data_IF_639110314996
#
_entry.id   IF_639110314996
#
_cell.length_a   1.000
_cell.length_b   1.000
_cell.length_c   1.000
_cell.angle_alpha   90.00
_cell.angle_beta   90.00
_cell.angle_gamma   90.00
#
_symmetry.space_group_name_H-M   'P 1'
#
loop_
_entity.id
_entity.type
_entity.pdbx_description
1 polymer ?
#
# COMPACT_ATOMS: atom_id res chain seq x y z
N UNK A 1 13.73 13.89 -4.25
CA UNK A 1 12.44 14.96 -4.15
C UNK A 1 11.04 14.01 -4.37
N UNK A 2 10.36 14.70 -3.60
CA UNK A 2 9.15 13.99 -3.95
C UNK A 2 8.22 14.68 -5.51
N UNK A 3 8.79 15.65 -5.67
CA UNK A 3 8.18 16.51 -7.10
C UNK A 3 8.73 15.24 -8.23
N UNK A 4 10.13 14.74 -7.98
CA UNK A 4 10.99 14.15 -8.97
C UNK A 4 10.40 12.09 -9.37
N UNK A 5 9.44 11.84 -7.85
CA UNK A 5 8.91 10.48 -8.17
C UNK A 5 7.74 10.47 -8.26
N UNK A 6 6.49 11.73 -8.21
CA UNK A 6 5.56 11.68 -8.47
C UNK A 6 5.14 13.25 -9.16
N UNK A 7 3.81 12.60 -10.02
CA UNK A 7 3.20 14.23 -9.90
C UNK A 7 2.61 15.06 -8.84
N UNK A 8 1.84 14.12 -8.36
CA UNK A 8 1.11 14.45 -6.51
C UNK A 8 1.64 15.30 -5.76
N UNK A 9 0.39 16.53 -5.53
CA UNK A 9 0.94 17.71 -4.99
C UNK A 9 1.40 17.74 -3.59
N UNK A 10 2.18 17.85 -2.61
CA UNK A 10 2.34 17.55 -1.18
C UNK A 10 1.13 17.49 -0.42
N UNK A 11 -0.34 18.25 -0.71
CA UNK A 11 -1.17 18.31 -0.02
C UNK A 11 -2.06 16.95 -0.45
N UNK A 12 -1.92 16.21 -1.48
CA UNK A 12 -2.61 14.83 -1.42
C UNK A 12 -1.54 14.05 -1.14
N UNK A 13 -0.65 13.83 -1.34
CA UNK A 13 -0.40 13.09 0.19
C UNK A 13 -0.30 13.22 1.02
N UNK A 14 -0.11 14.42 1.72
CA UNK A 14 -0.42 14.23 2.89
C UNK A 14 -1.92 13.70 3.66
N UNK A 15 -2.84 14.22 3.09
CA UNK A 15 -4.39 13.57 2.35
C UNK A 15 -4.57 12.20 2.82
N UNK A 16 -3.72 11.40 1.89
CA UNK A 16 -3.55 10.13 1.98
C UNK A 16 -2.86 9.50 3.47
N UNK A 17 -1.68 10.05 3.93
CA UNK A 17 -0.72 9.61 4.67
C UNK A 17 -2.11 9.66 6.38
N UNK A 18 -2.86 10.78 5.98
CA UNK A 18 -3.86 11.45 7.23
C UNK A 18 -4.75 10.40 7.33
N UNK A 19 -5.42 9.50 6.08
CA UNK A 19 -6.29 8.84 5.98
C UNK A 19 -5.72 7.56 6.41
N UNK A 20 -4.75 7.34 5.21
CA UNK A 20 -3.94 5.94 6.09
C UNK A 20 -3.97 5.57 7.62
N UNK A 21 -3.66 6.61 8.65
CA UNK A 21 -3.58 6.80 9.45
C UNK A 21 -4.99 6.06 10.62
N UNK A 22 -5.76 6.82 9.83
CA UNK A 22 -7.28 6.79 10.64
C UNK A 22 -7.96 5.02 10.17
N UNK A 23 -7.36 4.71 9.21
CA UNK A 23 -7.76 3.30 8.73
C UNK A 23 -7.06 2.50 9.33
N UNK A 24 -5.56 2.58 9.93
CA UNK A 24 -4.43 1.84 10.88
C UNK A 24 -5.46 2.03 12.62
N UNK A 25 -6.42 2.49 12.62
CA UNK A 25 -7.12 2.17 13.95
C UNK A 25 -8.09 1.04 13.90
N UNK A 26 -8.45 0.39 12.82
CA UNK A 26 -9.41 -0.70 12.68
C UNK A 26 -8.50 -2.14 12.24
N UNK A 27 -7.26 -2.27 12.96
CA UNK A 27 -6.26 -3.01 12.74
C UNK A 27 -6.87 -4.29 13.53
N UNK A 28 -6.46 -5.69 13.22
CA UNK A 28 -7.46 -6.28 13.57
C UNK A 28 -5.72 -6.74 14.03
N UNK A 29 -5.35 -6.97 14.94
CA UNK A 29 -3.77 -7.05 15.32
C UNK A 29 -3.65 -7.77 16.65
N UNK A 30 -4.27 -8.95 17.01
CA UNK A 30 -4.06 -9.22 18.69
C UNK A 30 -2.69 -9.97 18.88
N UNK A 31 -2.39 -10.55 18.27
CA UNK A 31 -1.21 -11.41 18.28
C UNK A 31 0.11 -10.26 18.44
N UNK A 32 0.52 -9.68 17.30
CA UNK A 32 1.69 -8.32 16.86
C UNK A 32 1.50 -7.44 18.07
N UNK A 33 0.44 -6.82 17.78
CA UNK A 33 0.04 -5.40 17.89
C UNK A 33 0.24 -4.48 17.33
N UNK A 34 1.02 -4.82 15.92
CA UNK A 34 1.74 -3.75 15.04
C UNK A 34 0.56 -3.87 14.15
N UNK A 35 -0.18 -2.54 14.51
CA UNK A 35 -1.45 -2.03 13.43
C UNK A 35 -0.63 -0.75 11.98
N UNK A 36 -1.44 -1.43 10.85
CA UNK A 36 -0.80 -0.74 9.41
C UNK A 36 -2.11 -0.60 9.47
N UNK A 37 -2.35 1.01 8.00
CA UNK A 37 -2.97 1.35 7.70
C UNK A 37 -2.88 1.43 5.77
N UNK A 38 -3.76 1.12 4.96
CA UNK A 38 -3.42 1.61 3.91
C UNK A 38 -4.42 1.80 3.19
N UNK A 39 -4.14 3.25 1.76
CA UNK A 39 -5.14 3.37 1.45
C UNK A 39 -5.13 3.99 -0.17
N UNK A 40 -5.64 3.25 -1.05
CA UNK A 40 -5.67 2.87 -2.26
C UNK A 40 -6.74 4.09 -2.99
N UNK A 41 -6.06 4.02 -4.13
CA UNK A 41 -6.59 5.52 -5.26
C UNK A 41 -6.58 4.51 -6.58
N UNK A 42 -8.16 4.67 -7.03
CA UNK A 42 -7.96 4.04 -8.07
C UNK A 42 -7.92 5.40 -9.29
N UNK A 43 -7.26 4.92 -10.54
CA UNK A 43 -7.67 5.96 -11.91
C UNK A 43 -8.40 6.66 -11.69
N UNK A 44 -10.07 6.16 -11.31
CA UNK A 44 -10.47 7.33 -11.68
C UNK A 44 -11.22 8.03 -10.24
N UNK A 45 -10.55 8.06 -9.18
CA UNK A 45 -10.35 8.46 -8.18
C UNK A 45 -11.31 7.87 -6.99
N UNK A 46 -11.42 6.72 -6.97
CA UNK A 46 -12.20 5.94 -6.07
C UNK A 46 -11.34 5.58 -4.85
N UNK A 47 -11.47 5.63 -3.80
CA UNK A 47 -10.62 5.12 -2.82
C UNK A 47 -11.17 4.28 -1.93
N UNK A 48 -9.62 3.56 -1.76
CA UNK A 48 -10.04 2.14 -0.73
C UNK A 48 -9.07 2.01 0.07
N UNK A 49 -9.69 2.08 1.40
CA UNK A 49 -8.93 1.78 3.06
C UNK A 49 -8.72 0.78 3.12
N UNK A 50 -7.56 0.21 3.76
CA UNK A 50 -7.22 -1.19 4.67
C UNK A 50 -6.91 -1.00 5.62
N UNK A 51 -6.99 -2.02 6.37
CA UNK A 51 -5.76 -2.48 7.72
C UNK A 51 -5.57 -3.98 7.79
N UNK A 52 -4.10 -4.33 8.44
CA UNK A 52 -4.14 -5.41 8.87
C UNK A 52 -4.51 -6.58 9.76
N UNK A 53 -5.31 -7.67 9.04
CA UNK A 53 -5.87 -8.15 10.16
C UNK A 53 -5.25 -10.08 10.12
N UNK A 54 -4.93 -9.60 11.35
CA UNK A 54 -4.61 -11.09 11.61
C UNK A 54 -5.37 -12.19 12.22
N UNK A 55 -4.35 -13.66 12.74
CA UNK A 55 -4.72 -15.16 12.27
C UNK A 55 -4.48 -15.51 13.07
N UNK A 56 -4.84 -16.36 14.26
CA UNK A 56 -3.80 -17.46 15.00
C UNK A 56 -3.44 -18.41 13.90
N UNK A 57 -3.41 -18.70 12.94
CA UNK A 57 -2.86 -19.26 11.36
C UNK A 57 -2.50 -18.16 11.01
N UNK A 58 -0.77 -17.74 11.13
CA UNK A 58 0.02 -16.93 10.94
C UNK A 58 -0.07 -16.60 9.58
N UNK A 59 -0.23 -17.65 8.86
CA UNK A 59 0.04 -17.91 7.58
C UNK A 59 -1.31 -17.05 6.24
N UNK A 60 -2.32 -16.84 7.62
CA UNK A 60 -3.69 -16.66 7.03
C UNK A 60 -3.52 -14.66 7.14
N UNK A 61 -2.96 -14.27 7.90
CA UNK A 61 -2.87 -13.18 8.31
C UNK A 61 -2.69 -11.69 6.47
N UNK A 62 -3.03 -11.04 6.61
CA UNK A 62 -3.35 -10.00 5.62
C UNK A 62 -2.63 -8.85 5.75
N UNK A 63 -2.07 -8.75 4.91
CA UNK A 63 -1.52 -7.06 5.33
C UNK A 63 -2.29 -6.36 4.76
N UNK A 64 -2.46 -5.07 5.38
CA UNK A 64 -3.15 -3.33 4.83
C UNK A 64 -3.49 -3.21 3.81
N UNK A 65 -2.36 -3.09 3.18
CA UNK A 65 -2.14 -3.16 1.54
C UNK A 65 -2.93 -3.71 0.78
N UNK A 66 -2.70 -4.82 1.16
CA UNK A 66 -3.40 -6.43 0.50
C UNK A 66 -5.06 -6.09 0.61
N UNK A 67 -5.63 -5.62 2.32
CA UNK A 67 -6.94 -5.15 2.01
C UNK A 67 -7.62 -4.57 1.35
N UNK A 68 -6.75 -3.38 1.05
CA UNK A 68 -7.01 -2.44 0.37
C UNK A 68 -7.36 -2.81 -0.95
N UNK A 69 -6.39 -3.25 -1.89
CA UNK A 69 -5.83 -3.69 -3.19
C UNK A 69 -6.95 -4.60 -3.58
N UNK A 70 -7.29 -5.69 -2.34
CA UNK A 70 -8.35 -7.01 -2.67
C UNK A 70 -9.83 -6.09 -2.59
N UNK A 71 -10.31 -5.11 -1.66
CA UNK A 71 -11.58 -4.46 -2.05
C UNK A 71 -11.87 -4.13 -2.83
N UNK A 72 -10.82 -3.36 -3.77
CA UNK A 72 -10.72 -2.38 -5.04
C UNK A 72 -10.76 -3.64 -6.12
N UNK A 73 -10.19 -4.54 -6.15
CA UNK A 73 -10.26 -5.45 -7.19
C UNK A 73 -11.47 -5.95 -7.10
N UNK A 74 -12.02 -6.60 -6.02
CA UNK A 74 -13.49 -7.30 -5.99
C UNK A 74 -14.55 -6.49 -6.73
N UNK A 75 -14.27 -4.87 -6.25
CA UNK A 75 -14.94 -4.14 -7.00
C UNK A 75 -15.14 -3.80 -8.53
N UNK A 76 -14.09 -4.19 -8.96
CA UNK A 76 -13.81 -3.82 -10.56
C UNK A 76 -12.92 -3.02 -10.77
N UNK A 77 -11.95 -2.45 -9.97
CA UNK A 77 -10.88 -1.98 -10.13
C UNK A 77 -9.92 -2.58 -10.29
N UNK A 78 -8.68 -2.18 -11.38
CA UNK A 78 -7.79 -3.13 -11.55
C UNK A 78 -6.43 -1.73 -11.91
N UNK A 79 -6.97 -0.53 -12.24
CA UNK A 79 -5.76 0.38 -12.61
C UNK A 79 -5.57 1.38 -11.44
N UNK A 80 -4.65 1.85 -10.95
CA UNK A 80 -4.57 2.47 -10.09
C UNK A 80 -3.51 3.55 -9.80
N UNK A 81 -3.74 4.66 -9.13
CA UNK A 81 -2.82 5.59 -9.31
C UNK A 81 -1.71 5.71 -7.99
N UNK A 82 -2.28 5.46 -7.01
CA UNK A 82 -1.49 5.57 -5.89
C UNK A 82 -1.49 4.72 -4.34
N UNK A 83 -0.96 4.06 -3.69
CA UNK A 83 -1.19 3.54 -2.86
C UNK A 83 -0.40 3.77 -1.56
N UNK A 84 -1.03 4.50 -0.73
CA UNK A 84 -0.23 4.78 0.69
C UNK A 84 -0.53 3.93 2.05
N UNK A 85 0.53 3.79 2.70
CA UNK A 85 0.58 3.02 3.94
C UNK A 85 1.66 3.29 4.78
N UNK A 86 0.53 3.40 6.13
CA UNK A 86 1.80 3.74 7.46
C UNK A 86 1.33 3.15 8.65
N UNK A 87 2.61 3.10 9.38
CA UNK A 87 2.51 2.20 10.51
C UNK A 87 3.54 3.00 11.82
N UNK A 88 3.49 2.53 12.88
CA UNK A 88 4.20 3.11 13.88
C UNK A 88 6.07 2.34 13.93
N UNK A 89 6.23 3.09 12.81
CA UNK A 89 7.56 2.65 12.29
C UNK A 89 8.74 4.00 12.74
N UNK A 90 10.14 3.32 13.05
CA UNK A 90 11.17 4.52 13.16
C UNK A 90 11.05 5.41 11.95
N UNK A 91 11.00 4.86 10.31
CA UNK A 91 11.25 5.47 9.75
C UNK A 91 9.58 5.22 8.79
N UNK A 92 9.66 5.40 7.33
CA UNK A 92 8.59 5.26 6.39
C UNK A 92 8.59 4.00 6.63
N UNK A 93 7.03 3.58 6.58
CA UNK A 93 6.90 1.99 6.34
C UNK A 93 7.02 1.11 5.19
N UNK A 94 7.98 0.10 5.04
CA UNK A 94 7.85 0.10 3.65
C UNK A 94 7.30 -1.50 4.05
N UNK A 95 6.51 -1.16 2.47
CA UNK A 95 5.65 -2.48 2.84
C UNK A 95 6.18 -4.23 2.69
N UNK A 96 5.81 -5.44 2.76
CA UNK A 96 6.77 -6.55 2.80
C UNK A 96 6.66 -7.03 1.50
N UNK A 97 7.19 -8.10 1.67
CA UNK A 97 7.61 -8.63 0.15
C UNK A 97 6.36 -9.23 -0.46
N UNK A 98 5.49 -10.01 0.10
CA UNK A 98 4.10 -10.23 -0.47
C UNK A 98 3.36 -9.17 -1.08
N UNK A 99 3.16 -8.00 -0.33
CA UNK A 99 2.59 -7.00 -0.92
C UNK A 99 3.11 -6.42 -2.15
N UNK A 100 4.35 -6.25 -2.36
CA UNK A 100 5.22 -5.82 -3.14
C UNK A 100 5.32 -6.56 -4.59
N UNK A 101 4.96 -7.56 -4.26
CA UNK A 101 4.57 -9.02 -5.42
C UNK A 101 3.42 -8.24 -5.65
N UNK A 102 2.27 -7.94 -5.03
CA UNK A 102 0.74 -8.09 -5.55
C UNK A 102 0.68 -6.75 -6.02
N UNK A 103 1.09 -5.40 -5.68
CA UNK A 103 1.73 -4.24 -5.78
C UNK A 103 2.27 -4.51 -7.37
N UNK A 104 3.20 -5.17 -8.11
CA UNK A 104 3.65 -5.26 -9.17
C UNK A 104 2.63 -5.38 -9.97
N UNK A 105 1.79 -6.78 -9.64
CA UNK A 105 0.99 -7.53 -10.62
C UNK A 105 0.73 -6.30 -11.59
N UNK A 106 -0.24 -5.02 -10.43
CA UNK A 106 -0.72 -3.53 -10.64
C UNK A 106 -0.30 -2.70 -11.64
N UNK A 107 0.77 -2.64 -11.63
CA UNK A 107 1.46 -1.80 -11.59
C UNK A 107 1.14 -0.45 -11.20
N UNK A 108 1.17 -0.49 -9.78
CA UNK A 108 1.00 1.10 -8.64
C UNK A 108 2.14 1.65 -8.98
N UNK A 109 1.54 2.83 -9.93
CA UNK A 109 2.64 3.66 -10.00
C UNK A 109 3.46 4.68 -9.04
N UNK A 110 2.86 4.81 -8.07
CA UNK A 110 3.36 5.24 -6.77
C UNK A 110 2.56 4.94 -5.18
N UNK A 111 3.96 4.66 -4.67
CA UNK A 111 3.98 3.79 -3.63
C UNK A 111 4.27 5.23 -2.35
N UNK A 112 3.62 5.76 -1.28
CA UNK A 112 3.39 6.67 -0.73
C UNK A 112 3.75 5.61 1.00
N UNK A 113 5.01 5.91 1.47
CA UNK A 113 5.38 4.70 2.42
C UNK A 113 5.64 6.00 4.06
N UNK A 114 4.73 5.64 5.08
CA UNK A 114 4.37 6.96 5.95
C UNK A 114 4.55 6.49 7.30
N UNK A 115 4.62 7.20 8.52
CA UNK A 115 4.51 6.59 9.80
C UNK A 115 3.53 7.56 10.76
N UNK A 116 3.80 6.90 11.59
CA UNK A 116 3.01 8.23 12.40
C UNK A 116 3.92 9.13 13.41
N UNK A 117 5.15 9.92 13.03
CA UNK A 117 5.57 10.57 12.93
C UNK A 117 6.17 11.55 11.91
N UNK A 118 5.93 11.55 10.78
CA UNK A 118 5.59 12.50 9.78
C UNK A 118 6.72 12.21 9.06
N UNK A 119 7.59 10.90 8.71
CA UNK A 119 8.16 10.68 7.79
C UNK A 119 7.80 9.97 6.83
N UNK A 120 7.56 10.81 5.15
CA UNK A 120 7.60 10.26 4.31
C UNK A 120 8.39 10.21 3.27
N UNK A 121 8.21 9.00 2.51
CA UNK A 121 8.98 8.45 1.84
C UNK A 121 8.09 8.13 0.26
N UNK A 122 8.31 8.71 -1.23
CA UNK A 122 7.03 8.29 -2.52
C UNK A 122 8.39 7.28 -3.47
N UNK A 123 8.08 6.20 -3.59
CA UNK A 123 8.79 5.70 -4.12
C UNK A 123 7.89 4.85 -5.34
N UNK A 124 8.55 4.46 -6.68
CA UNK A 124 7.97 3.86 -7.60
C UNK A 124 7.67 2.15 -7.15
N UNK A 125 6.35 0.94 -7.74
CA UNK A 125 6.45 -0.16 -7.27
C UNK A 125 7.76 -0.76 -8.01
N UNK A 126 8.34 -0.13 -9.32
CA UNK A 126 9.32 -0.64 -9.68
C UNK A 126 11.13 -0.70 -9.05
N UNK A 127 11.04 0.71 -7.83
CA UNK A 127 11.67 0.23 -7.03
C UNK A 127 11.67 -0.56 -6.04
N UNK A 128 10.75 -0.67 -5.57
CA UNK A 128 10.44 -1.32 -4.18
C UNK A 128 10.71 -3.02 -4.98
N UNK A 129 10.60 -3.65 -6.35
CA UNK A 129 10.78 -4.46 -6.50
C UNK A 129 11.65 -4.65 -7.96
N UNK A 130 13.12 -5.06 -7.70
CA UNK A 130 13.07 -4.94 -8.91
C UNK A 130 13.17 -6.38 -9.48
N UNK A 131 13.87 -6.49 -10.55
CA UNK A 131 14.06 -7.57 -11.52
C UNK A 131 12.55 -8.16 -11.10
N UNK A 132 11.43 -8.03 -11.13
CA UNK A 132 10.21 -8.90 -10.34
C UNK A 132 9.72 -9.83 -11.49
N UNK A 133 9.43 -10.64 -10.47
CA UNK A 133 8.58 -11.56 -10.84
C UNK A 133 6.96 -10.90 -11.70
N UNK A 134 6.72 -10.95 -13.25
CA UNK A 134 5.62 -10.34 -13.62
C UNK A 134 4.54 -11.34 -14.67
N UNK A 135 3.51 -10.80 -14.66
CA UNK A 135 2.45 -11.66 -16.08
C UNK A 135 3.09 -11.53 -16.99
N UNK A 136 3.78 -11.33 -17.80
CA UNK A 136 4.61 -11.26 -18.65
C UNK A 136 5.26 -12.53 -18.73
N UNK A 137 5.76 -13.11 -17.77
CA UNK A 137 6.69 -13.67 -17.36
C UNK A 137 5.78 -14.89 -17.61
N UNK A 138 4.58 -15.01 -17.34
CA UNK A 138 3.89 -16.10 -17.82
C UNK A 138 2.77 -16.15 -18.71
N UNK A 139 2.13 -14.83 -19.16
CA UNK A 139 1.22 -14.90 -20.65
C UNK A 139 1.89 -14.81 -21.64
N UNK A 140 2.85 -14.01 -21.78
CA UNK A 140 3.40 -13.29 -22.86
C UNK A 140 4.79 -14.66 -23.55
N UNK A 141 4.77 -15.61 -23.38
CA UNK A 141 5.75 -16.67 -23.68
C UNK A 141 5.35 -16.95 -24.77
#
# INVERSE_FOLDING_TARGET
MIEKETDMMEQEIQKLIDRAIVAREKTYSPYSHFGVGAVLVCEDGSIYEGCNIENASYGLTNCAERTAIFKAVSEGHTKFKALAVVADTEGPCAPCGACRQVMGEFNIPIIIMGNLKGDIEVVSTEALLPFSFSSTDVIDK
#
